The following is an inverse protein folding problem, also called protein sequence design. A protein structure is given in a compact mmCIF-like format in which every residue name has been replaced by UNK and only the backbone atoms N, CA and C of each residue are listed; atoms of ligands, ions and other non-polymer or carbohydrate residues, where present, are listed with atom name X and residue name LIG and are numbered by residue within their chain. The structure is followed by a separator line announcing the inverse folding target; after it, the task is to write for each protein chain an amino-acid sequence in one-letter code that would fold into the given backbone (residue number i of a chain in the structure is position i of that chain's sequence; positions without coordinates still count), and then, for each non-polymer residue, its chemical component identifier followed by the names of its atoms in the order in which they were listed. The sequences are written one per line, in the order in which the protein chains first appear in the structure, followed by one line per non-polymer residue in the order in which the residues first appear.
data_IF_966461767696
#
_entry.id   IF_966461767696
#
_cell.length_a   1.000
_cell.length_b   1.000
_cell.length_c   1.000
_cell.angle_alpha   90.00
_cell.angle_beta   90.00
_cell.angle_gamma   90.00
#
_symmetry.space_group_name_H-M   'P 1'
#
loop_
_entity.id
_entity.type
_entity.pdbx_description
1 polymer ?
#
# COMPACT_ATOMS: atom_id res chain seq x y z
N UNK A 1 20.74 -30.20 14.57
CA UNK A 1 20.17 -29.16 13.30
C UNK A 1 18.73 -29.04 13.61
N UNK A 2 18.12 -28.53 13.57
CA UNK A 2 16.97 -27.79 14.10
C UNK A 2 16.31 -26.97 12.67
N UNK A 3 15.79 -27.34 11.76
CA UNK A 3 15.08 -26.70 10.52
C UNK A 3 14.20 -25.53 11.15
N UNK A 4 14.17 -24.37 11.21
CA UNK A 4 13.27 -23.52 11.41
C UNK A 4 12.57 -23.29 9.88
N UNK A 5 10.84 -23.46 10.13
CA UNK A 5 10.11 -23.25 9.40
C UNK A 5 9.55 -21.82 9.60
N UNK A 6 10.19 -21.32 9.02
CA UNK A 6 9.27 -19.90 8.94
C UNK A 6 8.78 -19.55 8.08
N UNK A 7 7.24 -19.58 8.50
CA UNK A 7 6.01 -19.45 7.84
C UNK A 7 5.17 -18.71 8.77
N UNK A 8 5.40 -17.18 8.98
CA UNK A 8 4.80 -16.40 10.16
C UNK A 8 2.94 -16.48 9.33
N UNK A 9 2.03 -17.04 9.65
CA UNK A 9 0.27 -17.36 9.71
C UNK A 9 -0.14 -15.79 9.71
N UNK A 10 -0.57 -15.08 9.41
CA UNK A 10 -1.41 -14.16 9.83
C UNK A 10 -3.16 -15.13 10.04
N UNK A 11 -3.76 -14.84 10.65
CA UNK A 11 -5.04 -15.02 11.22
C UNK A 11 -5.98 -15.01 9.93
N UNK A 12 -5.57 -14.88 8.63
CA UNK A 12 -6.03 -14.54 7.25
C UNK A 12 -5.02 -15.75 6.23
N UNK A 13 -5.35 -16.49 5.70
CA UNK A 13 -4.32 -17.75 5.26
C UNK A 13 -3.14 -17.62 4.41
N UNK A 14 -2.92 -15.68 4.14
CA UNK A 14 -1.95 -15.57 3.12
C UNK A 14 -0.91 -15.64 3.79
N UNK A 15 0.13 -16.48 2.83
CA UNK A 15 1.43 -16.33 3.48
C UNK A 15 2.18 -15.58 2.49
N UNK A 16 3.56 -15.54 2.99
CA UNK A 16 4.52 -14.72 2.58
C UNK A 16 5.87 -14.97 3.12
N UNK A 17 6.89 -15.51 2.39
CA UNK A 17 8.09 -16.32 2.68
C UNK A 17 8.77 -14.72 2.90
N UNK A 18 9.82 -14.58 3.59
CA UNK A 18 11.08 -13.80 3.73
C UNK A 18 11.34 -12.74 2.88
N UNK A 19 11.77 -14.05 1.51
CA UNK A 19 12.33 -13.70 0.22
C UNK A 19 11.32 -13.46 -0.64
N UNK A 20 10.21 -13.41 -0.66
CA UNK A 20 8.52 -12.70 -1.56
C UNK A 20 8.91 -11.55 -0.75
N UNK A 21 8.58 -11.32 0.47
CA UNK A 21 8.88 -10.07 1.29
C UNK A 21 9.77 -8.76 0.68
N UNK A 22 11.15 -9.78 0.90
CA UNK A 22 12.42 -8.77 0.62
C UNK A 22 11.62 -8.46 -1.22
N UNK A 23 11.44 -9.31 -1.93
CA UNK A 23 11.91 -8.89 -3.48
C UNK A 23 10.52 -8.31 -3.78
N UNK A 24 8.92 -8.51 -3.14
CA UNK A 24 7.99 -7.40 -3.64
C UNK A 24 8.49 -6.05 -3.07
N UNK A 25 8.67 -5.72 -1.88
CA UNK A 25 9.48 -4.83 -0.84
C UNK A 25 10.06 -4.03 -1.52
N UNK A 26 11.01 -4.44 -2.14
CA UNK A 26 11.79 -3.74 -3.25
C UNK A 26 11.31 -3.36 -4.57
N UNK A 27 10.49 -3.67 -4.64
CA UNK A 27 9.48 -3.44 -5.98
C UNK A 27 8.64 -1.89 -5.86
N UNK A 28 8.16 -2.52 -4.30
CA UNK A 28 7.36 -1.15 -4.02
C UNK A 28 8.02 0.03 -3.60
N UNK A 29 9.30 0.15 -3.50
CA UNK A 29 10.53 0.65 -2.67
C UNK A 29 10.52 1.28 -4.53
N UNK A 30 10.91 0.93 -4.95
CA UNK A 30 11.06 1.42 -6.57
C UNK A 30 9.88 2.37 -6.77
N UNK A 31 8.76 2.07 -6.91
CA UNK A 31 8.09 2.52 -7.79
C UNK A 31 7.40 3.54 -6.97
N UNK A 32 7.46 3.61 -5.28
CA UNK A 32 6.75 4.51 -4.19
C UNK A 32 7.84 5.45 -3.68
N UNK A 33 9.66 4.96 -3.75
CA UNK A 33 10.13 5.96 -3.57
C UNK A 33 11.75 5.86 -4.21
N UNK A 34 11.26 5.72 -5.29
CA UNK A 34 11.98 5.85 -6.43
C UNK A 34 13.45 4.60 -6.28
N UNK A 35 13.55 4.03 -5.67
CA UNK A 35 14.45 3.10 -4.62
C UNK A 35 15.40 3.93 -3.54
N UNK A 36 15.29 5.07 -2.96
CA UNK A 36 16.06 6.25 -2.36
C UNK A 36 15.53 5.94 -0.55
N UNK A 37 16.83 5.87 0.05
CA UNK A 37 16.69 6.18 1.13
C UNK A 37 15.96 7.43 1.35
N UNK A 38 16.18 8.64 0.78
CA UNK A 38 15.08 9.19 1.24
C UNK A 38 13.95 9.56 0.69
N UNK A 39 14.01 8.93 -0.27
CA UNK A 39 11.98 8.54 -0.80
C UNK A 39 11.46 8.03 0.15
N UNK A 40 11.80 7.52 1.29
CA UNK A 40 11.19 6.55 2.25
C UNK A 40 10.36 7.81 3.35
N UNK A 41 10.95 8.92 3.09
CA UNK A 41 10.27 10.12 3.94
C UNK A 41 10.08 11.26 3.51
N UNK A 42 8.77 11.55 3.51
CA UNK A 42 8.15 12.86 2.47
C UNK A 42 7.04 13.35 3.36
N UNK A 43 6.54 15.17 2.94
CA UNK A 43 5.65 15.68 3.57
C UNK A 43 5.48 16.23 2.55
N UNK A 44 4.12 16.48 1.89
CA UNK A 44 3.43 17.14 0.86
C UNK A 44 3.05 18.74 1.14
N UNK A 45 2.56 19.41 0.17
CA UNK A 45 2.74 20.91 0.57
C UNK A 45 1.04 20.55 0.84
N UNK A 46 0.49 21.51 1.87
CA UNK A 46 -1.32 21.25 2.09
C UNK A 46 -1.42 20.57 3.17
N UNK A 47 -0.16 19.07 3.49
CA UNK A 47 -0.88 17.69 4.42
C UNK A 47 0.00 18.35 5.83
N UNK A 48 -0.97 17.95 6.32
CA UNK A 48 -0.72 17.64 8.16
C UNK A 48 -0.35 16.74 8.62
N UNK A 49 0.66 15.75 7.45
CA UNK A 49 1.28 14.44 8.11
C UNK A 49 2.63 14.34 7.09
N UNK A 50 3.61 13.24 8.13
CA UNK A 50 4.45 13.03 6.94
C UNK A 50 3.87 11.43 6.56
N UNK A 51 4.50 11.09 5.17
CA UNK A 51 3.95 10.06 4.64
C UNK A 51 5.64 9.20 4.61
N UNK A 52 5.34 7.96 5.40
CA UNK A 52 6.72 6.88 5.98
C UNK A 52 6.74 5.74 4.85
N UNK A 53 8.31 5.40 4.66
CA UNK A 53 8.06 4.17 4.42
C UNK A 53 7.60 4.05 2.70
N UNK A 54 7.94 2.41 2.06
CA UNK A 54 7.21 2.10 1.47
C UNK A 54 5.40 1.73 1.17
N UNK A 55 5.01 1.77 2.05
CA UNK A 55 3.35 2.06 2.16
C UNK A 55 2.83 3.23 2.66
N UNK A 56 3.68 4.06 1.95
CA UNK A 56 2.99 6.00 2.58
C UNK A 56 2.36 5.85 3.89
N UNK A 57 2.60 4.76 4.86
CA UNK A 57 2.34 5.41 6.32
C UNK A 57 2.29 6.78 7.09
N UNK A 58 0.69 6.86 6.95
CA UNK A 58 0.75 8.18 7.42
C UNK A 58 1.03 8.50 8.83
N UNK A 59 1.76 9.75 9.47
CA UNK A 59 2.18 10.45 10.84
C UNK A 59 1.48 11.59 10.84
N UNK A 60 0.55 11.81 11.53
CA UNK A 60 0.05 13.17 12.06
C UNK A 60 0.92 13.79 12.51
N UNK A 61 1.02 15.02 12.50
CA UNK A 61 1.54 15.92 13.99
C UNK A 61 0.98 15.56 14.59
N UNK A 62 0.95 16.10 16.25
CA UNK A 62 0.23 16.63 17.78
C UNK A 62 -1.13 17.35 17.69
N UNK A 63 -0.81 18.29 16.78
CA UNK A 63 -2.03 19.58 16.73
C UNK A 63 -2.89 19.57 15.96
N UNK A 64 -3.00 18.80 14.51
CA UNK A 64 -4.08 18.65 13.97
C UNK A 64 -3.87 17.48 12.87
N UNK A 65 -5.22 16.86 12.68
CA UNK A 65 -5.29 15.59 11.60
C UNK A 65 -6.34 15.73 10.22
N UNK A 66 -5.81 15.16 9.98
CA UNK A 66 -6.25 15.03 8.20
C UNK A 66 -7.33 14.20 8.07
N UNK A 67 -8.27 13.95 7.07
CA UNK A 67 -9.24 13.10 6.85
C UNK A 67 -9.05 11.67 6.59
N UNK A 68 -7.44 11.50 6.47
CA UNK A 68 -6.62 9.98 6.08
C UNK A 68 -6.54 9.31 7.50
N UNK A 69 -6.37 7.92 7.50
CA UNK A 69 -6.39 6.79 8.66
C UNK A 69 -4.58 7.63 8.94
N UNK A 70 -4.59 7.23 9.90
CA UNK A 70 -3.32 6.95 10.65
C UNK A 70 -2.54 6.07 10.47
N UNK A 71 -1.35 5.67 9.79
CA UNK A 71 -0.96 3.95 9.74
C UNK A 71 0.34 3.95 10.67
N UNK A 72 1.10 4.49 10.42
CA UNK A 72 2.52 4.38 11.10
C UNK A 72 2.54 4.15 12.57
N UNK A 73 2.22 4.84 13.49
CA UNK A 73 2.17 4.01 14.65
C UNK A 73 1.40 2.92 14.54
N UNK A 74 0.74 2.20 13.74
CA UNK A 74 0.17 0.67 13.54
C UNK A 74 1.43 0.03 12.99
N UNK A 75 2.18 0.55 12.00
CA UNK A 75 3.64 -0.05 11.62
C UNK A 75 4.68 -0.13 12.31
N UNK A 76 4.77 1.09 13.59
CA UNK A 76 5.59 0.71 14.84
C UNK A 76 5.34 -0.61 15.55
N UNK A 77 3.80 -0.43 16.17
CA UNK A 77 3.43 -1.58 16.99
C UNK A 77 3.42 -3.49 16.22
N UNK A 78 3.57 -3.06 14.87
CA UNK A 78 3.99 -4.59 14.20
C UNK A 78 5.85 -4.79 14.20
N UNK A 79 5.92 -3.57 13.95
CA UNK A 79 7.57 -3.74 14.33
C UNK A 79 8.13 -5.03 15.59
N UNK A 80 7.85 -3.71 16.66
CA UNK A 80 8.02 -3.88 17.96
C UNK A 80 7.55 -5.72 17.96
N UNK A 81 5.89 -5.64 17.82
CA UNK A 81 5.63 -7.37 18.14
C UNK A 81 6.61 -8.18 17.46
N UNK A 82 7.30 -8.15 16.38
CA UNK A 82 8.63 -8.89 15.49
C UNK A 82 9.84 -8.79 16.03
N UNK A 83 9.72 -7.97 17.44
CA UNK A 83 11.11 -7.89 18.19
C UNK A 83 12.31 -6.53 17.24
N UNK A 84 11.80 -5.88 16.77
CA UNK A 84 12.36 -4.85 16.27
C UNK A 84 12.80 -3.76 17.48
N UNK A 85 13.78 -3.54 17.41
CA UNK A 85 14.16 -2.12 18.40
C UNK A 85 13.87 -1.11 17.74
N UNK A 86 12.83 -0.39 18.26
CA UNK A 86 12.35 0.93 17.48
C UNK A 86 12.70 2.69 18.42
N UNK A 87 13.47 3.59 17.86
CA UNK A 87 13.94 5.03 18.43
C UNK A 87 12.85 4.94 19.14
N UNK A 88 13.27 5.67 20.73
CA UNK A 88 12.36 6.12 21.60
C UNK A 88 11.26 7.34 21.27
N UNK A 89 11.61 7.97 19.76
CA UNK A 89 10.96 9.35 19.39
C UNK A 89 9.77 8.32 18.48
N UNK A 90 9.83 7.59 18.00
CA UNK A 90 9.11 6.68 17.02
C UNK A 90 8.21 5.62 17.89
N UNK A 91 8.59 5.52 19.30
CA UNK A 91 7.74 4.74 19.99
C UNK A 91 6.45 5.30 20.92
N UNK A 92 5.12 5.48 20.39
CA UNK A 92 4.28 5.28 20.85
C UNK A 92 4.08 7.41 20.76
N UNK A 93 4.63 8.05 20.07
CA UNK A 93 4.92 9.23 20.00
C UNK A 93 3.72 9.75 18.42
N UNK A 94 3.08 11.07 18.66
CA UNK A 94 2.75 12.07 17.58
C UNK A 94 4.18 12.09 15.85
N UNK A 95 4.09 12.08 15.19
CA UNK A 95 5.07 12.86 14.63
C UNK A 95 5.79 13.89 15.24
N UNK A 96 7.20 14.17 15.59
CA UNK A 96 7.99 15.15 16.24
C UNK A 96 8.24 16.08 15.11
N UNK A 97 7.65 16.82 14.14
CA UNK A 97 7.95 17.54 13.53
C UNK A 97 6.50 17.97 13.00
N UNK A 98 6.37 19.46 13.58
CA UNK A 98 5.14 20.09 13.84
C UNK A 98 4.53 20.88 12.38
N UNK A 99 5.64 21.10 11.62
CA UNK A 99 4.95 21.63 10.19
C UNK A 99 6.46 21.00 9.09
N UNK A 100 5.72 21.20 7.72
CA UNK A 100 6.63 20.45 6.93
C UNK A 100 8.23 21.69 6.62
N UNK A 101 8.01 22.04 6.94
CA UNK A 101 9.13 23.42 6.83
C UNK A 101 10.12 22.65 7.83
N UNK A 102 9.77 22.44 9.08
CA UNK A 102 10.36 21.37 9.82
C UNK A 102 10.80 20.51 9.56
N UNK A 103 9.91 19.57 8.85
CA UNK A 103 10.74 18.33 8.24
C UNK A 103 11.65 18.64 7.61
N UNK A 104 11.39 18.95 6.44
CA UNK A 104 12.65 19.49 5.33
C UNK A 104 13.97 20.10 6.22
N UNK A 105 13.76 20.57 6.68
CA UNK A 105 15.27 21.33 7.54
C UNK A 105 15.59 20.06 8.32
N UNK A 106 15.16 19.12 9.29
CA UNK A 106 15.47 18.28 9.84
C UNK A 106 15.74 17.21 8.64
N UNK A 107 15.77 17.46 7.49
CA UNK A 107 16.43 16.24 6.68
C UNK A 107 17.61 15.27 6.89
N UNK A 108 18.27 16.11 7.62
CA UNK A 108 19.97 16.00 8.25
C UNK A 108 20.14 15.49 9.19
N UNK A 109 18.60 15.90 10.38
CA UNK A 109 19.27 15.46 11.71
C UNK A 109 19.06 14.39 11.82
N UNK A 110 19.82 14.03 13.10
CA UNK A 110 20.06 12.27 14.02
C UNK A 110 18.71 11.49 13.96
N UNK A 111 17.93 12.61 14.36
CA UNK A 111 16.44 11.64 13.98
C UNK A 111 15.37 10.90 13.22
N UNK A 112 16.11 12.03 11.99
CA UNK A 112 15.49 11.25 10.46
C UNK A 112 16.48 10.57 10.05
N UNK A 113 17.49 10.76 10.22
CA UNK A 113 18.58 9.76 9.69
C UNK A 113 17.89 8.34 10.80
N UNK A 114 18.21 8.04 11.85
CA UNK A 114 17.35 7.15 12.56
C UNK A 114 16.27 6.65 12.33
N UNK A 115 15.29 7.75 12.05
CA UNK A 115 14.16 6.86 11.01
C UNK A 115 14.31 6.28 10.09
N UNK A 116 14.69 7.23 9.11
CA UNK A 116 15.17 6.26 7.44
C UNK A 116 16.06 4.77 8.01
N UNK A 117 16.84 4.78 8.22
CA UNK A 117 17.70 3.51 8.99
C UNK A 117 16.59 2.46 9.08
N UNK A 118 15.51 2.77 9.91
CA UNK A 118 14.43 2.00 10.83
C UNK A 118 13.65 1.57 9.83
N UNK A 119 13.55 2.63 8.55
CA UNK A 119 12.97 2.52 7.30
C UNK A 119 13.34 1.74 6.27
N UNK A 120 14.90 1.70 6.00
CA UNK A 120 15.25 1.18 4.75
C UNK A 120 15.33 -0.15 5.58
N UNK A 121 15.89 -0.33 7.01
CA UNK A 121 16.03 -1.94 7.78
C UNK A 121 14.92 -2.41 7.29
N UNK A 122 13.94 -2.16 7.85
CA UNK A 122 13.04 -2.75 7.66
C UNK A 122 11.57 -3.07 6.56
N UNK A 123 12.23 -2.90 5.24
CA UNK A 123 11.82 -3.11 4.08
C UNK A 123 10.64 -4.30 4.26
N UNK A 124 10.92 -5.56 4.16
CA UNK A 124 10.69 -6.96 4.43
C UNK A 124 9.61 -6.61 5.57
N UNK A 125 9.86 -6.60 6.33
CA UNK A 125 8.17 -6.08 7.80
C UNK A 125 7.56 -5.75 7.00
N UNK A 126 7.97 -4.14 6.56
CA UNK A 126 6.65 -3.24 5.97
C UNK A 126 5.87 -4.01 5.35
N UNK A 127 6.42 -4.84 4.49
CA UNK A 127 5.77 -5.91 3.01
C UNK A 127 4.78 -6.46 3.34
N UNK A 128 5.20 -7.25 4.63
CA UNK A 128 4.37 -8.26 5.78
C UNK A 128 3.08 -7.12 6.20
N UNK A 129 3.54 -6.08 6.31
CA UNK A 129 2.47 -5.43 7.47
C UNK A 129 1.30 -4.72 6.15
N UNK A 130 2.39 -4.78 4.90
CA UNK A 130 1.27 -3.97 3.67
C UNK A 130 -0.07 -5.34 3.38
N UNK A 131 0.51 -6.48 3.66
CA UNK A 131 -0.31 -7.55 3.25
C UNK A 131 -1.17 -7.61 4.44
N UNK A 132 -0.88 -7.51 5.91
CA UNK A 132 -1.62 -7.60 6.77
C UNK A 132 -2.83 -6.73 6.48
N UNK A 133 -2.64 -5.60 6.28
CA UNK A 133 -3.59 -4.39 5.77
C UNK A 133 -4.15 -4.40 4.50
N UNK A 134 -3.76 -5.52 3.76
CA UNK A 134 -4.78 -6.22 2.40
C UNK A 134 -6.00 -7.03 2.86
N UNK A 135 -5.22 -8.19 3.71
CA UNK A 135 -6.14 -8.77 4.10
C UNK A 135 -7.36 -8.41 4.85
N UNK A 136 -6.97 -7.57 5.89
CA UNK A 136 -7.90 -6.77 6.65
C UNK A 136 -9.29 -5.65 5.78
N UNK A 137 -8.79 -5.59 4.16
CA UNK A 137 -9.32 -4.84 3.17
C UNK A 137 -10.26 -5.45 2.69
N UNK A 138 -10.30 -6.73 2.75
CA UNK A 138 -10.96 -7.60 2.03
C UNK A 138 -12.56 -7.54 2.25
N UNK A 139 -12.69 -7.94 3.45
CA UNK A 139 -13.79 -8.06 4.22
C UNK A 139 -14.88 -6.76 4.05
N UNK A 140 -13.88 -5.59 4.58
CA UNK A 140 -14.60 -3.92 3.65
C UNK A 140 -15.11 -4.25 2.34
N UNK A 141 -13.94 -4.47 1.54
CA UNK A 141 -14.57 -4.61 0.07
C UNK A 141 -15.55 -5.23 -0.27
N UNK A 142 -15.70 -6.74 0.51
CA UNK A 142 -17.11 -7.28 0.08
C UNK A 142 -18.25 -7.12 0.55
N UNK A 143 -18.23 -6.32 2.45
CA UNK A 143 -19.42 -5.56 2.55
C UNK A 143 -20.46 -4.21 1.79
N UNK A 144 -19.27 -3.39 0.48
CA UNK A 144 -19.27 -2.34 0.13
C UNK A 144 -20.19 -2.97 -1.42
N UNK A 145 -20.15 -4.08 -1.71
CA UNK A 145 -20.83 -4.12 -2.67
C UNK A 145 -22.20 -5.81 -2.35
N UNK A 146 -22.65 -5.72 -3.39
CA UNK A 146 -24.09 -6.74 -3.74
C UNK A 146 -23.34 -7.93 -3.60
N UNK A 147 -24.43 -8.90 -3.12
CA UNK A 147 -24.15 -10.37 -3.12
C UNK A 147 -23.61 -10.96 -4.56
N UNK A 148 -24.23 -10.65 -5.67
CA UNK A 148 -23.94 -11.28 -7.10
C UNK A 148 -22.29 -10.78 -7.45
N UNK A 149 -22.04 -9.90 -6.85
CA UNK A 149 -20.74 -9.22 -7.31
C UNK A 149 -19.18 -9.91 -6.57
N UNK A 150 -20.22 -10.04 -5.03
CA UNK A 150 -18.75 -11.11 -3.65
C UNK A 150 -17.96 -11.90 -3.86
N UNK A 151 -18.74 -12.91 -4.37
CA UNK A 151 -17.96 -14.21 -4.97
C UNK A 151 -17.06 -13.70 -5.98
N UNK A 152 -17.19 -12.83 -6.95
CA UNK A 152 -16.36 -13.07 -8.26
C UNK A 152 -14.81 -12.00 -7.61
N UNK A 153 -15.29 -11.00 -6.72
CA UNK A 153 -14.32 -10.60 -6.18
C UNK A 153 -13.49 -11.35 -5.55
N UNK A 154 -14.07 -11.68 -4.35
CA UNK A 154 -13.11 -12.63 -3.50
C UNK A 154 -12.26 -13.57 -4.31
N UNK A 155 -13.13 -14.37 -5.36
CA UNK A 155 -12.21 -15.69 -6.28
C UNK A 155 -11.00 -14.82 -6.71
N UNK A 156 -11.51 -13.28 -7.61
CA UNK A 156 -10.44 -13.01 -8.14
C UNK A 156 -8.92 -12.29 -7.45
N UNK A 157 -9.81 -11.93 -5.90
CA UNK A 157 -8.64 -11.86 -5.10
C UNK A 157 -7.59 -12.64 -4.52
N UNK A 158 -8.24 -14.00 -3.97
CA UNK A 158 -7.58 -15.04 -4.04
C UNK A 158 -6.71 -15.94 -4.84
N UNK A 159 -7.40 -15.62 -5.88
CA UNK A 159 -6.30 -16.19 -7.13
C UNK A 159 -5.10 -15.26 -7.70
N UNK A 160 -5.11 -14.15 -7.35
CA UNK A 160 -3.81 -12.92 -7.39
C UNK A 160 -2.96 -13.47 -5.84
N UNK A 161 -3.38 -14.26 -5.44
CA UNK A 161 -2.43 -14.24 -3.43
C UNK A 161 -1.79 -15.71 -3.62
N UNK A 162 -1.99 -16.51 -4.80
CA UNK A 162 -1.47 -17.78 -4.95
C UNK A 162 0.17 -17.53 -5.94
N UNK A 163 0.35 -16.65 -6.05
CA UNK A 163 1.43 -15.87 -6.75
C UNK A 163 2.34 -14.92 -6.07
N UNK A 164 3.56 -15.16 -5.90
CA UNK A 164 4.50 -14.00 -5.82
C UNK A 164 4.17 -12.71 -6.58
N UNK A 165 3.93 -12.87 -7.81
CA UNK A 165 3.17 -11.36 -8.76
C UNK A 165 2.38 -11.27 -8.69
N UNK A 166 1.50 -12.09 -8.06
CA UNK A 166 -0.01 -11.50 -7.62
C UNK A 166 -0.44 -11.14 -6.16
N UNK A 167 0.60 -11.22 -5.37
CA UNK A 167 0.64 -10.49 -4.53
C UNK A 167 1.34 -9.67 -4.20
N UNK A 168 2.28 -9.44 -5.39
CA UNK A 168 3.00 -7.88 -5.30
C UNK A 168 1.93 -7.19 -6.44
N UNK A 169 1.18 -7.44 -7.40
CA UNK A 169 0.23 -6.42 -8.03
C UNK A 169 -1.11 -5.92 -6.57
N UNK A 170 -1.39 -6.75 -5.70
CA UNK A 170 -2.41 -6.21 -4.74
C UNK A 170 -1.77 -5.38 -3.64
N UNK A 171 -0.90 -5.86 -3.10
CA UNK A 171 0.05 -4.85 -2.57
C UNK A 171 0.37 -3.51 -2.84
N UNK A 172 0.41 -3.50 -3.91
CA UNK A 172 1.35 -2.33 -4.84
C UNK A 172 0.25 -1.48 -4.98
N UNK A 173 -1.14 -2.37 -5.85
CA UNK A 173 -2.36 -1.62 -5.93
C UNK A 173 -2.85 -0.64 -5.00
N UNK A 174 -2.75 -1.50 -3.84
CA UNK A 174 -3.20 -0.73 -2.31
C UNK A 174 -3.16 0.44 -2.23
N UNK A 175 -1.81 0.42 -2.39
CA UNK A 175 -1.01 1.50 -1.48
C UNK A 175 -1.00 2.75 -2.59
N UNK A 176 -1.23 2.12 -3.85
CA UNK A 176 -1.50 2.99 -4.86
C UNK A 176 -2.74 4.35 -5.30
N UNK A 177 -3.65 3.03 -5.00
CA UNK A 177 -5.00 3.43 -5.64
C UNK A 177 -6.50 3.89 -4.06
N UNK A 178 -5.98 2.71 -3.12
CA UNK A 178 -6.71 2.44 -1.91
C UNK A 178 -7.69 1.35 -2.61
N UNK A 179 -8.08 0.85 -1.22
CA UNK A 179 -9.58 -0.22 -1.46
C UNK A 179 -10.91 0.12 -2.56
N UNK A 180 -11.12 1.02 -2.81
CA UNK A 180 -11.63 1.43 -3.26
C UNK A 180 -13.36 1.67 -2.83
N UNK A 181 -13.65 1.73 -1.58
CA UNK A 181 -14.70 1.34 -0.65
C UNK A 181 -15.02 3.05 -0.20
N UNK A 182 -14.60 4.12 -0.65
CA UNK A 182 -14.78 5.26 0.21
C UNK A 182 -15.91 5.67 -1.27
N UNK A 183 -16.89 6.50 -0.56
CA UNK A 183 -17.90 6.98 -1.39
C UNK A 183 -17.12 8.75 -1.86
N UNK A 184 -16.30 9.23 -1.39
CA UNK A 184 -15.58 10.48 -1.51
C UNK A 184 -14.99 10.32 -2.94
N UNK A 185 -14.11 8.96 -2.90
CA UNK A 185 -12.89 8.43 -3.73
C UNK A 185 -13.89 7.68 -5.07
N UNK A 186 -15.06 8.81 -5.60
CA UNK A 186 -16.02 8.32 -6.89
C UNK A 186 -16.25 9.18 -7.72
N UNK A 187 -16.13 9.58 -9.10
CA UNK A 187 -16.44 10.63 -9.32
C UNK A 187 -17.75 9.57 -10.44
N UNK A 188 -18.92 10.71 -10.40
CA UNK A 188 -20.20 10.20 -10.93
C UNK A 188 -20.91 8.74 -10.48
N UNK A 189 -20.39 8.77 -9.04
CA UNK A 189 -21.09 7.00 -8.66
C UNK A 189 -19.52 5.96 -8.92
N UNK A 190 -18.68 6.28 -9.95
CA UNK A 190 -17.59 5.40 -10.26
C UNK A 190 -16.22 5.58 -9.67
N UNK A 191 -16.17 4.37 -8.66
CA UNK A 191 -14.58 4.28 -7.96
C UNK A 191 -13.28 3.82 -8.82
N UNK A 192 -12.77 3.98 -8.36
CA UNK A 192 -11.50 3.34 -8.83
C UNK A 192 -10.16 2.52 -8.15
N UNK A 193 -10.47 2.20 -6.94
CA UNK A 193 -10.06 1.67 -5.69
C UNK A 193 -9.66 0.01 -6.02
N UNK A 194 -8.88 -0.80 -5.50
CA UNK A 194 -8.86 -2.10 -5.84
C UNK A 194 -10.17 -3.12 -6.02
N UNK A 195 -11.42 -2.55 -5.35
CA UNK A 195 -12.53 -3.26 -5.40
C UNK A 195 -13.40 -3.10 -6.44
N UNK A 196 -12.71 -1.72 -7.23
CA UNK A 196 -13.67 -2.05 -8.50
C UNK A 196 -12.73 -2.65 -9.92
N UNK A 197 -11.37 -2.68 -9.49
CA UNK A 197 -10.38 -3.55 -10.56
C UNK A 197 -11.22 -5.37 -10.49
N UNK A 198 -11.16 -5.68 -9.29
CA UNK A 198 -11.50 -6.71 -8.78
C UNK A 198 -12.49 -7.19 -9.49
N UNK A 199 -13.99 -6.33 -9.34
CA UNK A 199 -15.31 -6.36 -10.20
C UNK A 199 -15.00 -6.30 -11.96
N UNK A 200 -14.22 -5.73 -12.41
CA UNK A 200 -13.98 -5.48 -14.21
C UNK A 200 -13.23 -6.68 -14.43
N UNK A 201 -12.24 -7.55 -13.49
CA UNK A 201 -11.07 -8.63 -13.98
C UNK A 201 -11.82 -9.81 -14.41
N UNK A 202 -11.70 -10.01 -15.22
CA UNK A 202 -11.96 -11.46 -15.78
C UNK A 202 -12.20 -12.19 -14.74
N UNK A 203 -13.12 -13.48 -14.99
CA UNK A 203 -13.68 -14.30 -13.61
C UNK A 203 -12.25 -15.76 -14.21
N UNK A 204 -12.55 -15.72 -15.53
CA UNK A 204 -11.93 -16.84 -15.93
C UNK A 204 -10.48 -16.92 -15.97
N UNK A 205 -9.80 -15.98 -15.56
CA UNK A 205 -8.46 -15.66 -15.95
C UNK A 205 -8.21 -16.75 -15.07
N UNK A 206 -6.72 -17.55 -15.46
CA UNK A 206 -5.91 -18.08 -14.81
C UNK A 206 -4.67 -18.17 -13.62
N UNK A 207 -4.52 -18.57 -12.38
CA UNK A 207 -3.44 -18.01 -11.69
C UNK A 207 -1.92 -17.58 -12.34
N UNK A 208 -1.69 -18.12 -13.31
CA UNK A 208 -0.26 -17.32 -13.96
C UNK A 208 -0.68 -16.33 -14.65
N UNK A 209 -2.10 -15.87 -15.40
CA UNK A 209 -2.65 -14.87 -16.28
C UNK A 209 -3.41 -13.68 -15.71
N UNK A 210 -3.54 -14.03 -14.06
CA UNK A 210 -4.62 -13.07 -13.11
C UNK A 210 -3.36 -11.96 -13.15
N UNK A 211 -2.16 -11.71 -13.27
CA UNK A 211 -1.62 -10.43 -12.33
C UNK A 211 -1.71 -9.74 -13.85
N UNK A 212 -1.57 -10.08 -15.28
CA UNK A 212 -1.83 -9.35 -16.36
C UNK A 212 -3.15 -9.05 -16.32
N UNK A 213 -4.01 -9.91 -16.51
CA UNK A 213 -6.05 -9.39 -16.42
C UNK A 213 -6.41 -8.37 -15.39
N UNK A 214 -5.41 -8.47 -13.67
CA UNK A 214 -5.48 -6.84 -13.11
C UNK A 214 -5.17 -5.76 -13.61
N UNK A 215 -3.81 -6.41 -14.26
CA UNK A 215 -2.92 -5.05 -14.96
C UNK A 215 -4.32 -4.43 -16.10
N UNK A 216 -4.76 -5.01 -17.32
CA UNK A 216 -5.76 -4.47 -18.23
C UNK A 216 -7.17 -3.99 -17.55
N UNK A 217 -7.24 -4.78 -16.25
CA UNK A 217 -8.55 -4.13 -15.46
C UNK A 217 -8.56 -3.23 -14.72
N UNK A 218 -7.40 -2.84 -14.40
CA UNK A 218 -6.79 -1.51 -13.67
C UNK A 218 -6.76 -0.31 -14.38
N UNK A 219 -6.13 -0.68 -15.69
CA UNK A 219 -6.22 0.27 -17.07
C UNK A 219 -7.14 0.81 -17.43
N UNK A 220 -8.71 -0.18 -17.94
CA UNK A 220 -9.64 0.13 -18.17
C UNK A 220 -10.33 1.16 -16.97
N UNK A 221 -10.08 1.04 -15.53
CA UNK A 221 -10.88 1.65 -14.31
C UNK A 221 -10.34 3.25 -14.30
N UNK A 222 -8.37 3.46 -14.73
CA UNK A 222 -7.67 4.49 -14.61
C UNK A 222 -8.10 5.44 -15.38
N UNK A 223 -8.49 4.55 -16.73
CA UNK A 223 -9.07 5.50 -17.91
C UNK A 223 -10.38 5.56 -17.34
N UNK A 224 -11.20 5.31 -17.08
CA UNK A 224 -12.47 5.81 -16.56
C UNK A 224 -12.87 6.67 -15.73
N UNK A 225 -11.64 6.64 -14.71
CA UNK A 225 -11.66 7.86 -14.02
C UNK A 225 -11.51 8.91 -14.63
N UNK A 226 -10.28 9.23 -15.45
CA UNK A 226 -10.02 10.12 -15.95
C UNK A 226 -10.98 10.88 -17.01
N UNK A 227 -12.07 9.92 -17.60
CA UNK A 227 -12.87 10.24 -18.52
C UNK A 227 -14.31 10.97 -17.42
N UNK A 228 -14.39 10.59 -16.07
CA UNK A 228 -15.27 11.10 -15.06
C UNK A 228 -14.70 12.51 -14.16
N UNK A 229 -13.57 12.73 -14.46
CA UNK A 229 -13.25 13.45 -13.41
C UNK A 229 -13.45 14.97 -13.72
N UNK A 230 -13.29 15.93 -12.22
CA UNK A 230 -14.09 17.34 -12.62
C UNK A 230 -13.32 18.03 -12.90
N UNK A 231 -11.80 17.39 -12.83
CA UNK A 231 -10.80 18.16 -13.56
C UNK A 231 -10.42 17.12 -14.80
N UNK A 232 -9.32 18.24 -15.55
CA UNK A 232 -8.35 17.35 -16.80
C UNK A 232 -6.96 16.52 -15.66
N UNK A 233 -7.50 15.43 -15.39
CA UNK A 233 -6.46 14.09 -14.95
C UNK A 233 -5.65 13.19 -16.04
N UNK A 234 -5.63 13.78 -17.07
CA UNK A 234 -5.04 13.08 -18.52
C UNK A 234 -3.72 12.97 -18.03
N UNK A 235 -2.97 13.84 -17.64
CA UNK A 235 -1.62 14.12 -17.60
C UNK A 235 -0.97 13.07 -16.57
N UNK A 236 -1.59 12.05 -15.75
CA UNK A 236 -1.53 10.87 -14.93
C UNK A 236 -1.64 9.69 -15.30
N UNK A 237 -2.11 9.56 -16.57
CA UNK A 237 -2.35 7.98 -17.27
C UNK A 237 -0.90 7.45 -17.78
N UNK A 238 -0.11 8.32 -18.41
CA UNK A 238 1.49 7.37 -18.94
C UNK A 238 2.03 6.86 -17.23
N UNK A 239 2.12 7.91 -16.43
CA UNK A 239 2.47 7.39 -15.23
C UNK A 239 2.09 6.14 -14.54
N UNK A 240 0.36 6.31 -14.56
CA UNK A 240 -0.36 5.23 -14.27
C UNK A 240 0.13 3.51 -14.87
N UNK A 241 0.08 3.86 -15.98
CA UNK A 241 0.38 2.99 -17.27
C UNK A 241 1.74 2.01 -17.16
N UNK A 242 2.84 2.95 -16.85
CA UNK A 242 4.20 2.73 -16.60
C UNK A 242 4.35 1.60 -15.58
N UNK A 243 3.44 2.30 -14.43
CA UNK A 243 3.44 0.97 -13.14
C UNK A 243 2.93 -0.01 -13.30
N UNK A 244 1.60 -0.07 -14.00
CA UNK A 244 0.67 -1.29 -14.39
C UNK A 244 0.87 -2.61 -15.21
N UNK A 245 2.62 -1.62 -15.86
CA UNK A 245 3.61 -2.26 -16.95
C UNK A 245 4.31 -3.52 -16.30
N UNK A 246 4.56 -3.17 -14.69
CA UNK A 246 5.05 -4.24 -13.92
C UNK A 246 4.80 -4.95 -13.36
N UNK A 247 2.94 -5.28 -13.69
CA UNK A 247 2.47 -6.36 -13.26
C UNK A 247 2.54 -7.66 -13.77
N UNK A 248 3.12 -7.60 -15.10
CA UNK A 248 2.83 -8.36 -16.15
C UNK A 248 4.61 -8.84 -16.97
#
# INVERSE_FOLDING_TARGET
MQRINDTDRTESGISISSKEANSIGKKIWINECGGTVEGLTSWNKGEYFASLGIGHFIWYHKKKRGPYEESFPKLVKFLVSRGVKVPKFVFNQNCPWETREDFIRSKNSSKMIELRNLLYGTIPLQTEFILLRLENALPQMLSAISDKSRRGVHSNFYKLTDTAKGKYVLMDYINFKGEGTKKSERYNGKGWGMLQVLEVMNRNATTESAPKEFALAAEKILIRRVKNAPKDESRWIKGWQNRLKTYH
#
